data_IF_057237594567
#
_entry.id   IF_057237594567
#
_cell.length_a   1.000
_cell.length_b   1.000
_cell.length_c   1.000
_cell.angle_alpha   90.00
_cell.angle_beta   90.00
_cell.angle_gamma   90.00
#
_symmetry.space_group_name_H-M   'P 1'
#
loop_
_entity.id
_entity.type
_entity.pdbx_description
1 polymer ?
#
# COMPACT_ATOMS: atom_id res chain seq x y z
N UNK A 1 18.39 -17.96 -6.81
CA UNK A 1 18.82 -16.63 -6.93
C UNK A 1 19.72 -15.99 -6.01
N UNK A 2 20.92 -15.67 -6.25
CA UNK A 2 21.64 -14.75 -5.35
C UNK A 2 21.69 -13.74 -5.35
N UNK A 3 20.55 -12.62 -4.20
CA UNK A 3 20.65 -11.49 -4.56
C UNK A 3 22.43 -10.71 -4.54
N UNK A 4 22.29 -9.88 -5.21
CA UNK A 4 23.30 -8.98 -5.51
C UNK A 4 22.78 -7.75 -5.32
N UNK A 5 23.63 -6.74 -4.43
CA UNK A 5 23.93 -5.28 -4.15
C UNK A 5 24.01 -4.46 -5.69
N UNK A 6 23.42 -3.45 -5.99
CA UNK A 6 23.87 -2.30 -7.31
C UNK A 6 22.93 -1.65 -7.73
N UNK A 7 23.06 -0.75 -8.40
CA UNK A 7 22.04 -0.40 -9.48
C UNK A 7 21.71 -1.15 -10.06
N UNK A 8 20.07 -0.63 -10.11
CA UNK A 8 18.76 -1.23 -11.12
C UNK A 8 19.19 -0.45 -12.03
N UNK A 9 18.12 -0.44 -12.94
CA UNK A 9 17.92 0.09 -14.85
C UNK A 9 17.18 1.39 -14.37
N UNK A 10 18.06 2.79 -14.55
CA UNK A 10 17.14 3.85 -14.49
C UNK A 10 16.15 3.77 -14.97
N UNK A 11 15.09 4.60 -14.65
CA UNK A 11 13.63 4.80 -15.49
C UNK A 11 13.64 6.54 -15.76
N UNK A 12 12.93 7.15 -16.50
CA UNK A 12 12.66 8.42 -16.85
C UNK A 12 11.15 8.84 -16.55
N UNK A 13 10.66 9.62 -16.55
CA UNK A 13 9.39 9.87 -16.56
C UNK A 13 8.93 11.47 -16.15
N UNK A 14 7.86 12.57 -16.72
CA UNK A 14 7.63 13.77 -16.94
C UNK A 14 6.31 14.11 -16.54
N UNK A 15 5.93 14.75 -15.93
CA UNK A 15 4.92 15.92 -15.57
C UNK A 15 5.13 17.48 -15.90
N UNK A 16 3.74 18.27 -15.95
CA UNK A 16 3.92 19.36 -15.88
C UNK A 16 4.24 19.93 -14.72
N UNK A 17 3.98 19.91 -13.51
CA UNK A 17 4.14 19.74 -11.87
C UNK A 17 5.77 19.76 -12.07
N UNK A 18 6.65 18.73 -12.33
CA UNK A 18 7.52 18.18 -11.37
C UNK A 18 9.37 18.38 -13.31
N UNK A 19 8.01 18.91 -14.10
CA UNK A 19 9.10 18.58 -15.55
C UNK A 19 9.50 16.73 -15.86
N UNK A 20 10.65 16.76 -16.19
CA UNK A 20 11.30 15.69 -16.56
C UNK A 20 12.12 15.24 -15.19
N UNK A 21 11.79 14.11 -14.72
CA UNK A 21 12.37 13.15 -13.58
C UNK A 21 13.32 11.85 -14.37
N UNK A 22 14.55 11.52 -13.65
CA UNK A 22 15.20 10.41 -13.46
C UNK A 22 15.28 9.76 -12.17
N UNK A 23 14.55 8.63 -12.04
CA UNK A 23 15.00 7.76 -11.14
C UNK A 23 16.08 6.89 -11.55
N UNK A 24 16.87 6.73 -10.62
CA UNK A 24 18.37 6.32 -10.26
C UNK A 24 18.65 4.77 -9.06
N UNK A 25 17.36 3.57 -9.51
CA UNK A 25 17.63 2.91 -7.63
C UNK A 25 18.55 1.99 -7.44
N UNK A 26 18.99 2.10 -5.97
CA UNK A 26 20.07 1.65 -6.22
C UNK A 26 19.49 0.21 -4.82
N UNK A 27 19.89 -0.80 -5.24
CA UNK A 27 19.17 -2.16 -4.47
C UNK A 27 20.39 -2.46 -3.66
N UNK A 28 20.05 -2.70 -1.96
CA UNK A 28 20.92 -3.04 -1.21
C UNK A 28 20.52 -4.44 -0.73
N UNK A 29 21.03 -5.64 -0.88
CA UNK A 29 20.84 -6.65 -0.33
C UNK A 29 21.75 -6.96 1.48
N UNK A 30 21.08 -6.57 1.96
CA UNK A 30 21.75 -6.37 3.92
C UNK A 30 21.85 -7.31 4.37
N UNK A 31 20.99 -8.61 3.94
CA UNK A 31 20.66 -10.06 4.56
C UNK A 31 20.01 -10.52 3.86
N UNK A 32 20.01 -11.98 3.62
CA UNK A 32 18.87 -13.20 3.45
C UNK A 32 17.51 -12.61 3.26
N UNK A 33 17.33 -12.02 4.20
CA UNK A 33 15.64 -11.96 4.64
C UNK A 33 15.06 -10.64 3.99
N UNK A 34 15.91 -9.41 4.41
CA UNK A 34 15.72 -8.57 4.32
C UNK A 34 16.64 -7.47 3.33
N UNK A 35 15.99 -6.85 2.34
CA UNK A 35 16.67 -5.61 1.27
C UNK A 35 16.06 -4.45 1.53
N UNK A 36 17.05 -3.55 1.48
CA UNK A 36 16.66 -1.79 1.39
C UNK A 36 16.55 -1.74 -0.50
N UNK A 37 15.88 -0.44 -0.69
CA UNK A 37 15.68 -0.53 -2.19
C UNK A 37 15.76 1.51 -1.84
N UNK A 38 16.95 2.23 -2.42
CA UNK A 38 16.49 3.84 -1.97
C UNK A 38 16.73 4.44 -4.08
N UNK A 39 16.08 4.97 -4.09
CA UNK A 39 15.57 5.64 -5.63
C UNK A 39 15.34 6.90 -5.33
N UNK A 40 16.60 7.56 -5.40
CA UNK A 40 16.54 9.29 -5.46
C UNK A 40 15.44 9.26 -7.29
N UNK A 41 14.60 10.60 -7.09
CA UNK A 41 13.98 11.16 -8.41
C UNK A 41 14.74 12.47 -8.54
N UNK A 42 15.80 12.36 -9.45
CA UNK A 42 16.15 14.16 -9.70
C UNK A 42 15.13 14.78 -10.99
N UNK A 43 14.37 15.66 -10.54
CA UNK A 43 13.66 16.31 -11.35
C UNK A 43 14.05 17.57 -11.97
N UNK A 44 13.86 18.23 -12.86
CA UNK A 44 14.13 19.45 -13.26
C UNK A 44 13.17 21.21 -12.68
N UNK A 45 11.97 20.85 -12.10
CA UNK A 45 11.41 21.51 -11.66
C UNK A 45 11.55 21.78 -10.10
N UNK A 46 11.47 20.59 -9.17
CA UNK A 46 10.97 20.35 -8.04
C UNK A 46 12.11 19.97 -6.96
N UNK A 47 13.41 19.69 -7.86
CA UNK A 47 14.54 19.22 -7.24
C UNK A 47 14.51 17.25 -6.90
N UNK A 48 14.43 16.69 -5.68
CA UNK A 48 15.38 15.64 -5.52
C UNK A 48 14.45 14.74 -4.58
N UNK A 49 13.23 13.84 -5.33
CA UNK A 49 12.43 13.01 -4.55
C UNK A 49 12.99 12.10 -3.82
N UNK A 50 12.86 11.86 -2.78
CA UNK A 50 13.71 10.30 -2.41
C UNK A 50 12.62 9.53 -2.05
N UNK A 51 12.89 8.47 -2.29
CA UNK A 51 12.32 6.86 -2.35
C UNK A 51 13.10 5.89 -1.50
N UNK A 52 12.29 5.72 -0.55
CA UNK A 52 13.36 4.07 -0.18
C UNK A 52 12.23 3.25 0.14
N UNK A 53 12.50 1.99 0.31
CA UNK A 53 11.76 0.82 0.27
C UNK A 53 12.73 -0.14 0.72
N UNK A 54 11.88 -0.57 2.25
CA UNK A 54 12.51 -1.65 2.86
C UNK A 54 11.54 -3.20 2.91
N UNK A 55 11.98 -3.96 2.88
CA UNK A 55 11.49 -5.74 2.42
C UNK A 55 12.00 -6.32 3.76
N UNK A 56 11.32 -6.76 4.44
CA UNK A 56 11.81 -7.94 5.30
C UNK A 56 10.76 -9.20 5.37
N UNK A 57 10.94 -10.67 4.95
CA UNK A 57 10.47 -11.54 5.08
C UNK A 57 11.13 -12.46 6.36
N UNK A 58 10.14 -12.78 7.04
CA UNK A 58 10.44 -13.79 8.60
C UNK A 58 9.47 -14.99 8.05
N UNK A 59 9.93 -15.86 9.01
CA UNK A 59 9.39 -17.25 8.63
C UNK A 59 8.30 -17.50 8.97
N UNK A 60 7.19 -16.51 9.84
CA UNK A 60 5.66 -16.43 9.67
C UNK A 60 4.83 -15.39 8.99
N UNK A 61 5.96 -14.74 8.08
CA UNK A 61 5.26 -13.76 7.32
C UNK A 61 6.04 -12.65 6.44
N UNK A 62 5.85 -11.58 6.26
CA UNK A 62 6.85 -10.68 5.39
C UNK A 62 5.98 -9.25 5.32
N UNK A 63 6.45 -8.54 5.85
CA UNK A 63 6.34 -6.51 5.10
C UNK A 63 7.15 -5.70 4.41
N UNK A 64 6.40 -5.18 3.98
CA UNK A 64 7.32 -4.01 3.54
C UNK A 64 6.85 -2.02 3.89
N UNK A 65 7.63 -1.91 3.53
CA UNK A 65 7.73 -0.07 4.08
C UNK A 65 8.31 0.65 3.03
N UNK A 66 7.51 1.47 2.37
CA UNK A 66 8.21 2.73 1.57
C UNK A 66 7.77 3.35 2.14
N UNK A 67 8.92 5.03 1.93
CA UNK A 67 9.22 5.97 2.31
C UNK A 67 8.83 7.02 1.04
N UNK A 68 8.61 8.31 1.15
CA UNK A 68 8.52 8.81 0.36
C UNK A 68 8.82 10.50 0.80
N UNK A 69 10.10 11.63 0.34
CA UNK A 69 9.95 12.75 0.96
C UNK A 69 10.64 13.74 -0.42
N UNK A 70 10.12 14.67 -0.72
CA UNK A 70 11.04 16.13 -1.38
C UNK A 70 10.53 17.46 -0.45
N UNK A 71 11.22 18.35 -0.48
CA UNK A 71 11.08 19.66 -0.69
C UNK A 71 11.36 20.14 -2.02
N UNK A 72 10.11 20.55 -2.37
CA UNK A 72 9.85 21.68 -3.52
C UNK A 72 10.44 22.44 -3.63
N UNK A 73 11.48 23.10 -4.76
CA UNK A 73 11.84 23.99 -5.25
C UNK A 73 11.02 24.90 -5.75
N UNK A 74 9.83 24.38 -6.12
CA UNK A 74 9.11 25.63 -6.57
C UNK A 74 7.51 25.11 -6.23
N UNK A 75 7.13 25.45 -4.88
CA UNK A 75 6.02 24.88 -4.84
C UNK A 75 4.22 25.34 -5.74
N UNK A 76 4.81 26.56 -6.45
CA UNK A 76 3.78 27.66 -6.85
C UNK A 76 3.50 26.67 -7.99
N UNK A 77 4.00 25.86 -9.06
CA UNK A 77 3.54 24.65 -9.62
C UNK A 77 2.03 23.84 -9.48
N UNK A 78 2.46 23.92 -8.23
CA UNK A 78 0.55 23.25 -7.26
C UNK A 78 -0.18 24.48 -7.02
N UNK A 79 0.33 25.72 -7.60
CA UNK A 79 -0.83 26.96 -6.73
C UNK A 79 -2.19 26.54 -6.63
N UNK A 80 -2.90 26.63 -5.43
CA UNK A 80 -4.27 26.69 -5.72
C UNK A 80 -4.59 25.20 -5.15
N UNK A 81 -3.70 24.67 -5.04
CA UNK A 81 -3.98 22.19 -4.85
C UNK A 81 -3.35 22.68 -3.48
N UNK A 82 -3.72 21.00 -3.03
CA UNK A 82 -3.22 20.97 -1.48
C UNK A 82 -1.34 20.42 -1.48
N UNK A 83 -1.01 20.52 -2.89
CA UNK A 83 0.56 20.37 -3.50
C UNK A 83 0.89 21.91 -3.09
N UNK A 84 0.66 22.52 -2.95
CA UNK A 84 1.54 23.57 -2.76
C UNK A 84 1.74 24.57 -1.63
N UNK A 85 3.02 23.76 -1.24
CA UNK A 85 3.43 23.34 -0.24
C UNK A 85 5.24 23.07 -0.01
N UNK A 86 5.97 23.40 0.76
CA UNK A 86 7.65 22.82 1.03
C UNK A 86 8.16 22.01 0.91
N UNK A 87 7.45 21.24 1.85
CA UNK A 87 7.43 19.35 2.21
C UNK A 87 6.48 18.71 1.09
N UNK A 88 6.81 17.74 0.92
CA UNK A 88 5.65 16.63 0.77
C UNK A 88 6.47 15.42 0.79
N UNK A 89 5.34 14.58 0.91
CA UNK A 89 5.73 13.25 1.51
C UNK A 89 4.81 12.17 1.80
N UNK A 90 5.25 11.05 2.04
CA UNK A 90 4.46 9.74 2.24
C UNK A 90 4.89 8.55 2.84
N UNK A 91 4.23 7.54 3.20
CA UNK A 91 4.77 6.63 3.95
C UNK A 91 3.65 5.11 3.57
N UNK A 92 3.78 4.43 2.51
CA UNK A 92 3.05 2.99 2.16
C UNK A 92 3.91 2.55 3.17
N UNK A 93 2.70 1.31 3.39
CA UNK A 93 3.33 -0.02 3.75
C UNK A 93 2.64 -1.15 4.12
N UNK A 94 3.04 -2.47 4.12
CA UNK A 94 1.98 -3.53 4.31
C UNK A 94 2.60 -4.80 4.50
N UNK A 95 1.61 -5.91 4.83
CA UNK A 95 2.51 -7.17 5.73
C UNK A 95 1.32 -8.22 5.86
N UNK A 96 2.05 -9.53 5.86
CA UNK A 96 1.05 -10.46 6.01
C UNK A 96 1.95 -11.20 7.20
N UNK A 97 1.28 -12.25 7.83
CA UNK A 97 1.52 -12.69 9.02
C UNK A 97 0.74 -13.98 9.06
N UNK A 98 1.13 -15.44 9.19
CA UNK A 98 0.17 -16.40 9.79
C UNK A 98 0.50 -16.77 11.32
N UNK A 99 -0.21 -16.81 11.80
CA UNK A 99 -0.80 -17.05 13.24
C UNK A 99 -0.03 -18.30 13.33
N UNK A 100 -0.96 -19.36 12.58
CA UNK A 100 -1.09 -20.63 12.24
C UNK A 100 -1.60 -21.16 11.01
N UNK A 101 -1.56 -22.24 10.64
CA UNK A 101 -2.21 -23.00 9.53
C UNK A 101 -3.75 -22.32 9.06
N UNK A 102 -4.24 -21.65 9.90
CA UNK A 102 -5.55 -21.27 10.06
C UNK A 102 -5.77 -20.01 10.12
N UNK A 103 -4.79 -19.25 10.43
CA UNK A 103 -4.93 -17.56 10.83
C UNK A 103 -4.01 -17.00 10.28
N UNK A 104 -4.67 -16.06 9.48
CA UNK A 104 -3.68 -15.06 8.70
C UNK A 104 -4.10 -13.72 9.13
N UNK A 105 -2.91 -12.49 9.93
CA UNK A 105 -3.38 -11.16 9.90
C UNK A 105 -2.46 -10.44 8.76
N UNK A 106 -2.94 -9.11 9.18
CA UNK A 106 -2.35 -8.17 8.38
C UNK A 106 -2.67 -6.84 8.23
N UNK A 107 -1.93 -6.12 7.37
CA UNK A 107 -2.36 -4.67 6.87
C UNK A 107 -1.89 -4.27 5.70
N UNK A 108 -2.69 -3.29 5.31
CA UNK A 108 -2.33 -2.35 3.87
C UNK A 108 -2.41 -0.86 4.62
N UNK A 109 -1.41 0.05 4.30
CA UNK A 109 -1.52 1.28 4.99
C UNK A 109 -1.11 2.34 4.21
N UNK A 110 -1.78 3.50 4.11
CA UNK A 110 -1.20 4.79 3.28
C UNK A 110 -1.40 6.28 4.06
N UNK A 111 -0.37 6.59 4.28
CA UNK A 111 -0.14 8.08 4.77
C UNK A 111 0.42 9.11 3.99
N UNK A 112 -0.25 10.26 3.33
CA UNK A 112 0.40 11.04 2.74
C UNK A 112 0.25 12.63 3.39
N UNK A 113 0.98 13.64 3.16
CA UNK A 113 1.28 14.82 3.60
C UNK A 113 -0.32 15.63 2.92
N UNK A 114 -0.58 15.05 1.62
CA UNK A 114 -1.59 15.65 0.95
C UNK A 114 -2.26 14.50 -0.11
N UNK A 115 -3.25 14.40 -0.51
CA UNK A 115 -4.14 13.07 -1.40
C UNK A 115 -3.63 13.51 -2.83
N UNK A 116 -3.04 14.37 -3.45
CA UNK A 116 -2.13 13.98 -4.66
C UNK A 116 -1.12 14.33 -4.91
N UNK A 117 0.28 13.67 -3.44
CA UNK A 117 1.04 13.34 -3.61
C UNK A 117 1.61 12.71 -4.86
N UNK A 118 0.61 11.37 -4.56
CA UNK A 118 1.31 9.83 -5.35
C UNK A 118 0.69 10.34 -7.03
N UNK A 119 -0.26 11.13 -7.38
CA UNK A 119 -0.49 11.18 -8.52
C UNK A 119 0.39 12.41 -8.94
N UNK A 120 0.59 13.48 -8.71
CA UNK A 120 1.63 14.80 -8.62
C UNK A 120 2.93 14.13 -9.21
N UNK A 121 3.19 13.20 -8.62
CA UNK A 121 4.80 12.54 -9.01
C UNK A 121 5.19 11.19 -9.51
N UNK A 122 3.48 10.87 -9.84
CA UNK A 122 3.53 9.66 -10.60
C UNK A 122 3.86 8.29 -10.00
N UNK A 123 3.84 8.10 -8.60
CA UNK A 123 4.35 7.22 -7.81
C UNK A 123 3.65 5.88 -7.99
N UNK A 124 4.19 4.84 -8.01
CA UNK A 124 3.12 3.66 -8.08
C UNK A 124 2.73 3.14 -6.96
N UNK A 125 1.53 3.13 -6.67
CA UNK A 125 0.93 2.51 -5.19
C UNK A 125 0.96 0.79 -5.11
N UNK A 126 1.19 0.04 -4.03
CA UNK A 126 1.73 -1.21 -3.83
C UNK A 126 0.64 -2.15 -4.60
N UNK A 127 -1.10 -1.69 -4.94
CA UNK A 127 -1.82 -2.42 -4.65
C UNK A 127 -2.25 -3.21 -6.14
N UNK A 128 -1.53 -3.24 -6.90
CA UNK A 128 -1.74 -3.83 -8.05
C UNK A 128 -1.12 -4.71 -8.38
N UNK A 129 -1.26 -6.12 -7.85
CA UNK A 129 -0.82 -7.61 -8.48
C UNK A 129 -0.94 -7.39 -9.67
N UNK A 130 -1.47 -7.30 -10.38
CA UNK A 130 -1.59 -7.31 -11.82
C UNK A 130 -1.72 -6.38 -12.67
N UNK A 131 -1.10 -5.53 -12.44
CA UNK A 131 -0.03 -4.25 -12.99
C UNK A 131 -0.96 -3.54 -13.96
N UNK A 132 -2.10 -2.89 -13.25
CA UNK A 132 -3.13 -2.20 -13.98
C UNK A 132 -2.07 -0.60 -14.84
N UNK A 133 -2.04 -0.94 -16.06
CA UNK A 133 -1.07 0.15 -16.53
C UNK A 133 -1.94 1.10 -16.91
N UNK A 134 -2.93 1.67 -16.89
CA UNK A 134 -4.38 2.23 -17.27
C UNK A 134 -5.26 2.75 -16.00
N UNK A 135 -5.07 2.66 -15.16
CA UNK A 135 -5.37 4.41 -14.28
C UNK A 135 -4.82 4.23 -12.71
N UNK A 136 -4.14 5.13 -12.59
CA UNK A 136 -4.09 5.86 -11.20
C UNK A 136 -5.30 5.37 -10.65
N UNK A 137 -5.12 4.47 -9.37
CA UNK A 137 -6.10 4.69 -8.45
C UNK A 137 -6.70 5.82 -7.89
N UNK A 138 -8.18 6.05 -7.66
CA UNK A 138 -8.73 7.27 -7.02
C UNK A 138 -9.09 7.18 -5.83
N UNK A 139 -8.64 5.91 -5.00
CA UNK A 139 -8.51 5.45 -3.80
C UNK A 139 -7.51 4.61 -3.54
N UNK A 140 -7.34 5.22 -1.93
CA UNK A 140 -6.00 4.38 -1.39
C UNK A 140 -6.96 3.74 0.01
N UNK A 141 -7.09 2.48 0.26
CA UNK A 141 -7.68 1.75 1.21
C UNK A 141 -6.91 1.61 2.33
N UNK A 142 -6.61 1.65 3.15
CA UNK A 142 -5.82 1.23 4.59
C UNK A 142 -6.61 0.20 5.12
N UNK A 143 -5.97 -0.67 5.42
CA UNK A 143 -6.89 -1.74 6.37
C UNK A 143 -6.08 -2.70 7.20
N UNK A 144 -6.76 -3.25 8.05
CA UNK A 144 -5.92 -4.34 8.96
C UNK A 144 -6.72 -5.31 9.21
N UNK A 145 -6.41 -6.73 9.38
CA UNK A 145 -7.45 -7.71 8.46
C UNK A 145 -7.14 -9.11 9.56
N UNK A 146 -7.99 -10.21 9.98
CA UNK A 146 -8.06 -11.01 10.32
C UNK A 146 -8.63 -12.02 9.74
N UNK A 147 -7.90 -13.14 9.12
CA UNK A 147 -8.37 -14.54 8.55
C UNK A 147 -8.74 -15.74 9.20
N UNK A 148 -9.20 -16.29 9.67
CA UNK A 148 -9.46 -17.48 9.72
C UNK A 148 -10.05 -18.65 9.00
N UNK A 149 -9.50 -19.61 8.91
CA UNK A 149 -10.53 -20.46 7.28
C UNK A 149 -9.99 -21.76 8.42
N UNK A 150 -11.41 -22.47 9.02
CA UNK A 150 -11.64 -24.07 9.40
C UNK A 150 -11.76 -25.15 8.54
N UNK A 151 -11.85 -25.91 8.42
CA UNK A 151 -12.51 -27.21 7.71
C UNK A 151 -13.67 -26.88 6.94
N UNK A 152 -14.53 -26.18 7.71
CA UNK A 152 -15.93 -25.81 7.52
C UNK A 152 -16.28 -24.45 7.96
N UNK A 153 -15.38 -23.60 8.36
CA UNK A 153 -15.73 -22.13 8.78
C UNK A 153 -14.92 -21.25 8.15
N UNK A 154 -15.36 -20.30 8.70
CA UNK A 154 -14.61 -18.80 7.82
C UNK A 154 -14.83 -17.76 8.64
N UNK A 155 -13.73 -17.02 8.82
CA UNK A 155 -13.73 -15.83 10.02
C UNK A 155 -12.48 -15.05 9.17
N UNK A 156 -13.70 -13.53 8.67
CA UNK A 156 -12.50 -12.16 8.54
C UNK A 156 -13.17 -11.10 8.79
N UNK A 157 -12.12 -10.13 9.69
CA UNK A 157 -12.33 -9.05 10.89
C UNK A 157 -12.08 -8.12 9.90
N UNK A 158 -12.02 -7.17 9.70
CA UNK A 158 -11.61 -6.23 8.74
C UNK A 158 -12.00 -4.45 9.64
N UNK A 159 -10.76 -3.41 9.76
CA UNK A 159 -10.71 -2.22 10.05
C UNK A 159 -10.57 -1.75 8.48
N UNK A 160 -11.15 -0.88 8.26
CA UNK A 160 -11.23 0.19 6.74
C UNK A 160 -11.28 1.23 6.53
N UNK A 161 -9.95 1.80 6.31
CA UNK A 161 -10.29 3.58 5.97
C UNK A 161 -9.69 3.37 4.50
N UNK A 162 -10.40 4.86 4.33
CA UNK A 162 -10.56 4.83 2.65
C UNK A 162 -9.78 6.28 2.49
N UNK A 163 -8.60 6.01 1.74
CA UNK A 163 -8.24 7.60 1.32
C UNK A 163 -8.64 7.92 0.26
N UNK A 164 -9.36 8.95 -0.15
CA UNK A 164 -9.57 9.87 -1.57
C UNK A 164 -8.71 10.45 -2.01
N UNK A 165 -8.27 10.77 -3.10
CA UNK A 165 -7.52 11.51 -4.56
C UNK A 165 -8.09 11.89 -4.67
N UNK A 166 -9.41 11.78 -4.92
CA UNK A 166 -9.68 12.75 -5.62
C UNK A 166 -10.40 14.56 -4.86
N UNK A 167 -10.48 14.73 -3.90
CA UNK A 167 -9.73 15.83 -2.91
C UNK A 167 -11.21 16.05 -1.86
N UNK A 168 -12.65 14.96 -2.34
CA UNK A 168 -13.64 14.26 -1.33
C UNK A 168 -13.56 13.61 -0.38
N UNK A 169 -12.75 13.89 0.53
CA UNK A 169 -12.45 12.92 1.95
C UNK A 169 -14.00 12.87 2.21
N UNK A 170 -14.58 14.18 2.82
CA UNK A 170 -15.98 13.60 3.52
C UNK A 170 -17.13 12.92 2.73
N UNK A 171 -16.85 13.02 1.49
CA UNK A 171 -17.72 11.91 0.54
C UNK A 171 -17.19 10.29 0.64
N UNK A 172 -16.09 10.00 1.84
CA UNK A 172 -15.52 8.79 1.47
C UNK A 172 -16.12 8.28 3.23
N UNK A 173 -16.75 6.62 2.80
CA UNK A 173 -17.43 5.74 4.12
C UNK A 173 -16.23 5.85 5.15
N UNK A 174 -16.51 5.93 6.64
CA UNK A 174 -15.76 5.05 7.23
C UNK A 174 -16.23 4.07 7.44
N UNK A 175 -15.71 3.00 6.96
CA UNK A 175 -16.37 1.69 7.51
C UNK A 175 -15.25 1.05 8.67
N UNK A 176 -16.29 0.94 10.12
CA UNK A 176 -16.06 0.63 11.11
C UNK A 176 -15.96 -0.86 10.83
N UNK A 177 -15.25 -1.45 11.69
CA UNK A 177 -14.81 -3.01 11.92
C UNK A 177 -15.89 -4.30 11.00
N UNK A 178 -15.93 -4.57 10.50
CA UNK A 178 -16.60 -5.40 9.13
C UNK A 178 -16.57 -6.91 9.91
N UNK A 179 -17.28 -7.55 10.50
CA UNK A 179 -16.87 -9.12 10.78
C UNK A 179 -17.49 -9.68 9.84
N UNK A 180 -17.08 -10.83 9.60
CA UNK A 180 -18.23 -11.99 8.99
C UNK A 180 -17.85 -13.09 9.35
N UNK A 181 -18.42 -14.16 9.64
CA UNK A 181 -17.98 -15.36 10.11
C UNK A 181 -19.61 -16.42 9.20
N UNK A 182 -18.99 -17.36 8.99
CA UNK A 182 -19.70 -18.10 8.81
C UNK A 182 -19.00 -19.59 8.89
N UNK A 183 -20.18 -20.66 9.16
CA UNK A 183 -19.91 -22.30 9.68
C UNK A 183 -21.14 -22.93 8.90
N UNK A 184 -20.61 -24.00 8.76
CA UNK A 184 -21.33 -25.73 8.49
C UNK A 184 -21.12 -26.51 9.14
N UNK A 185 -22.21 -27.10 10.27
CA UNK A 185 -22.64 -27.74 11.33
C UNK A 185 -22.09 -29.14 10.67
N UNK A 186 -20.66 -29.82 11.40
CA UNK A 186 -20.32 -31.04 11.26
C UNK A 186 -21.30 -32.42 11.26
N UNK A 187 -22.27 -32.24 11.43
CA UNK A 187 -23.42 -33.24 11.19
C UNK A 187 -24.51 -32.75 10.86
N UNK A 188 -25.55 -34.15 10.32
CA UNK A 188 -26.67 -33.64 9.65
C UNK A 188 -27.56 -33.53 10.69
N UNK A 189 -28.25 -32.85 10.77
CA UNK A 189 -29.55 -32.24 11.38
C UNK A 189 -30.89 -33.03 10.53
N UNK A 190 -31.38 -33.50 10.82
CA UNK A 190 -32.86 -33.90 10.37
C UNK A 190 -32.64 -34.53 9.42
N UNK A 191 -31.61 -35.07 8.25
CA UNK A 191 -31.46 -35.33 7.00
C UNK A 191 -30.79 -34.41 6.16
N UNK A 192 -30.21 -33.37 6.65
CA UNK A 192 -29.86 -31.77 6.22
C UNK A 192 -28.55 -31.64 6.61
N UNK A 193 -27.50 -30.98 5.91
CA UNK A 193 -26.27 -29.78 6.83
C UNK A 193 -27.03 -28.35 7.18
N UNK A 194 -26.89 -27.86 7.85
CA UNK A 194 -26.94 -26.70 8.51
C UNK A 194 -25.93 -25.87 8.19
N UNK A 195 -25.78 -24.76 7.87
CA UNK A 195 -25.24 -23.49 8.00
C UNK A 195 -25.88 -22.32 8.82
N UNK A 196 -24.73 -21.49 8.90
CA UNK A 196 -25.36 -20.29 9.42
C UNK A 196 -24.19 -19.28 8.99
N UNK A 197 -24.93 -17.94 8.34
CA UNK A 197 -23.49 -17.13 8.28
C UNK A 197 -24.35 -15.86 9.15
N UNK A 198 -23.06 -15.18 9.99
CA UNK A 198 -23.20 -13.90 10.13
C UNK A 198 -22.41 -12.63 10.02
N UNK A 199 -22.83 -11.69 10.10
CA UNK A 199 -22.28 -10.26 9.52
C UNK A 199 -22.09 -8.79 10.18
N UNK A 200 -21.58 -8.77 10.85
CA UNK A 200 -21.87 -7.57 11.64
C UNK A 200 -20.86 -5.75 10.92
N UNK A 201 -21.71 -5.03 10.54
CA UNK A 201 -20.58 -3.62 10.39
C UNK A 201 -21.39 -2.42 10.55
#
# INVERSE_FOLDING_TARGET
>A
VKRKTGFLIPSYNSATGYGFGVDTPFYWALAPDYDLTITPRITTRQGVLGQVEFRQRLLDGSYQIRGYGIYQLDPGAYAGQPGDREFRGGIDTKGQFSINDKWVWGWDGVLLTDYYFFSDYRLAQYRDPLGSFLSLPTEAISQLYLTGVGNRSFFDARAIYYLSFSGNQDKVPVIHPVIDYNNVINHNIFGGELSYWTNFT
#
